data_IF_988460021004
#
_entry.id   IF_988460021004
#
_cell.length_a   1.000
_cell.length_b   1.000
_cell.length_c   1.000
_cell.angle_alpha   90.00
_cell.angle_beta   90.00
_cell.angle_gamma   90.00
#
_symmetry.space_group_name_H-M   'P 1'
#
loop_
_entity.id
_entity.type
_entity.pdbx_description
1 polymer ?
#
# COMPACT_ATOMS: atom_id res chain seq x y z
N UNK A 1 -21.58 13.41 -11.48
CA UNK A 1 -20.81 13.42 -10.49
C UNK A 1 -19.45 12.49 -10.93
N UNK A 2 -18.50 13.11 -10.57
CA UNK A 2 -17.25 12.48 -11.05
C UNK A 2 -16.86 11.50 -9.77
N UNK A 3 -16.12 10.53 -10.05
CA UNK A 3 -15.06 9.66 -8.87
C UNK A 3 -13.82 10.05 -8.63
N UNK A 4 -13.92 10.78 -7.17
CA UNK A 4 -11.86 11.20 -6.62
C UNK A 4 -12.01 10.40 -5.25
N UNK A 5 -10.56 10.04 -5.84
CA UNK A 5 -9.81 9.95 -4.03
C UNK A 5 -10.11 11.52 -2.90
N UNK A 6 -10.42 11.12 -1.70
CA UNK A 6 -10.18 11.96 -0.41
C UNK A 6 -9.12 13.16 -1.23
N UNK A 7 -8.33 12.94 -1.70
CA UNK A 7 -7.39 14.70 -1.90
C UNK A 7 -7.51 14.99 -3.33
N UNK A 8 -9.76 14.56 -3.95
CA UNK A 8 -10.17 15.47 -4.71
C UNK A 8 -9.54 14.77 -6.82
N UNK A 9 -8.85 13.95 -6.63
CA UNK A 9 -7.67 13.50 -7.66
C UNK A 9 -8.97 12.82 -8.28
N UNK A 10 -9.57 12.50 -9.27
CA UNK A 10 -10.41 11.83 -10.19
C UNK A 10 -9.86 10.00 -10.67
N UNK A 11 -10.47 9.54 -10.41
CA UNK A 11 -10.68 7.80 -10.61
C UNK A 11 -10.33 7.38 -12.10
N UNK A 12 -9.86 7.32 -12.67
CA UNK A 12 -9.68 6.89 -13.66
C UNK A 12 -9.79 5.77 -14.53
N UNK A 13 -10.49 5.59 -15.62
CA UNK A 13 -11.16 4.32 -16.13
C UNK A 13 -9.60 3.60 -17.04
N UNK A 14 -9.62 2.21 -17.84
CA UNK A 14 -8.87 1.79 -18.03
C UNK A 14 -8.27 2.24 -19.67
N UNK A 15 -8.95 3.17 -19.86
CA UNK A 15 -8.50 4.36 -20.73
C UNK A 15 -7.79 5.78 -20.63
N UNK A 16 -7.86 5.84 -19.20
CA UNK A 16 -7.17 6.90 -18.95
C UNK A 16 -8.45 8.31 -18.62
N UNK A 17 -9.81 8.04 -19.28
CA UNK A 17 -10.79 8.95 -18.82
C UNK A 17 -11.14 9.08 -17.17
N UNK A 18 -11.36 10.01 -16.65
CA UNK A 18 -12.15 10.01 -15.64
C UNK A 18 -13.54 9.49 -15.62
N UNK A 19 -14.03 8.46 -14.24
CA UNK A 19 -15.04 7.98 -14.05
C UNK A 19 -16.37 9.08 -13.84
N UNK A 20 -17.34 8.84 -14.58
CA UNK A 20 -18.50 9.99 -14.09
C UNK A 20 -19.72 8.93 -14.08
N UNK A 21 -20.62 9.41 -12.73
CA UNK A 21 -21.59 9.15 -12.55
C UNK A 21 -22.72 9.70 -13.12
N UNK A 22 -23.99 9.53 -13.72
CA UNK A 22 -24.88 10.22 -14.35
C UNK A 22 -25.18 10.75 -12.83
N UNK A 23 -25.78 12.64 -13.07
CA UNK A 23 -26.64 12.95 -12.10
C UNK A 23 -27.59 12.76 -11.44
N UNK A 24 -28.46 11.96 -11.93
CA UNK A 24 -29.56 11.74 -11.52
C UNK A 24 -29.36 10.13 -10.23
N UNK A 25 -28.20 9.79 -10.31
CA UNK A 25 -27.88 8.57 -9.33
C UNK A 25 -27.57 8.87 -8.15
N UNK A 26 -27.69 8.33 -6.62
CA UNK A 26 -27.10 8.54 -5.29
C UNK A 26 -25.49 8.11 -5.43
N UNK A 27 -24.72 8.55 -4.93
CA UNK A 27 -23.82 8.27 -4.96
C UNK A 27 -23.50 7.00 -4.08
N UNK A 28 -24.19 6.74 -3.16
CA UNK A 28 -24.11 5.60 -2.63
C UNK A 28 -24.08 4.65 -2.96
N UNK A 29 -25.17 4.15 -4.36
CA UNK A 29 -25.58 3.35 -4.96
C UNK A 29 -24.41 2.90 -5.89
N UNK A 30 -23.58 3.36 -6.20
CA UNK A 30 -22.26 3.15 -7.05
C UNK A 30 -22.17 1.56 -6.43
N UNK A 31 -21.49 0.47 -7.29
CA UNK A 31 -20.89 -0.47 -6.60
C UNK A 31 -20.00 -0.82 -8.01
N UNK A 32 -18.58 -1.29 -7.36
CA UNK A 32 -17.44 -1.91 -8.39
C UNK A 32 -17.54 -3.20 -7.95
N UNK A 33 -17.77 -4.22 -9.35
CA UNK A 33 -17.61 -5.14 -9.23
C UNK A 33 -15.82 -6.06 -9.58
N UNK A 34 -15.65 -7.36 -8.60
CA UNK A 34 -14.30 -7.61 -8.77
C UNK A 34 -13.41 -7.73 -9.37
N UNK A 35 -14.08 -7.72 -11.00
CA UNK A 35 -13.33 -7.27 -12.24
C UNK A 35 -13.66 -5.79 -12.52
N UNK A 36 -13.32 -4.65 -11.31
CA UNK A 36 -13.00 -3.16 -11.56
C UNK A 36 -14.13 -2.35 -12.11
N UNK A 37 -15.42 -2.98 -12.65
CA UNK A 37 -16.44 -2.62 -13.46
C UNK A 37 -17.54 -1.52 -12.59
N UNK A 38 -17.73 -0.51 -13.21
CA UNK A 38 -18.43 0.96 -12.61
C UNK A 38 -19.60 0.30 -12.87
N UNK A 39 -20.63 0.28 -12.20
CA UNK A 39 -21.96 0.33 -12.07
C UNK A 39 -23.26 1.06 -10.71
N UNK A 40 -24.28 1.03 -10.57
CA UNK A 40 -25.36 1.46 -9.77
C UNK A 40 -26.44 0.54 -9.81
N UNK A 41 -26.94 0.68 -8.52
CA UNK A 41 -28.17 0.12 -8.78
C UNK A 41 -29.41 1.77 -8.59
N UNK A 42 -30.77 1.01 -9.65
CA UNK A 42 -31.07 1.89 -9.62
C UNK A 42 -32.52 2.22 -8.37
N UNK A 43 -32.88 3.40 -8.83
CA UNK A 43 -34.31 3.12 -7.31
C UNK A 43 -35.60 1.82 -7.51
N UNK A 44 -35.17 0.86 -8.90
CA UNK A 44 -35.69 -0.09 -9.08
C UNK A 44 -35.21 -1.38 -7.99
N UNK A 45 -34.58 -1.37 -7.96
CA UNK A 45 -32.89 -2.00 -7.46
C UNK A 45 -32.42 -2.95 -8.57
N UNK A 46 -32.39 -2.74 -9.32
CA UNK A 46 -31.80 -3.30 -10.82
C UNK A 46 -30.08 -2.82 -10.79
N UNK A 47 -29.29 -3.35 -11.31
CA UNK A 47 -27.97 -3.41 -11.50
C UNK A 47 -28.09 -2.43 -12.60
N UNK A 48 -27.09 -1.55 -13.09
CA UNK A 48 -26.89 -0.71 -14.38
C UNK A 48 -25.53 -0.53 -14.42
N UNK A 49 -24.50 -0.97 -15.69
CA UNK A 49 -23.42 -1.21 -15.30
C UNK A 49 -23.19 0.18 -16.65
N UNK A 50 -22.06 1.07 -16.07
CA UNK A 50 -21.51 1.81 -17.06
C UNK A 50 -20.46 1.92 -18.08
N UNK A 51 -19.99 0.51 -18.73
CA UNK A 51 -19.24 0.18 -18.97
C UNK A 51 -17.87 0.94 -19.08
N UNK A 52 -17.55 1.45 -17.78
CA UNK A 52 -16.34 1.78 -17.13
C UNK A 52 -15.44 1.12 -16.56
N UNK A 53 -14.78 0.90 -16.44
CA UNK A 53 -13.71 0.05 -15.36
C UNK A 53 -12.96 0.72 -15.23
N UNK A 54 -12.42 0.52 -13.67
CA UNK A 54 -11.17 1.34 -13.13
C UNK A 54 -9.96 0.77 -13.68
N UNK A 55 -8.96 1.72 -14.29
CA UNK A 55 -7.71 1.70 -14.90
C UNK A 55 -6.79 0.62 -13.54
N UNK A 56 -6.45 -0.35 -13.62
CA UNK A 56 -5.22 -0.57 -12.96
C UNK A 56 -4.22 -1.22 -13.61
N UNK A 57 -3.05 -0.48 -12.69
CA UNK A 57 -1.82 -0.30 -13.64
C UNK A 57 -0.64 -1.16 -13.01
N UNK A 58 0.26 -1.88 -13.57
CA UNK A 58 1.60 -2.45 -12.88
C UNK A 58 2.79 -1.94 -13.00
N UNK A 59 3.85 -2.00 -12.39
CA UNK A 59 5.05 -1.41 -12.66
C UNK A 59 6.13 -2.76 -12.64
N UNK A 60 7.04 -2.75 -13.69
CA UNK A 60 8.08 -3.26 -13.59
C UNK A 60 8.92 -3.38 -12.21
N UNK A 61 9.04 -1.98 -11.79
CA UNK A 61 9.65 -2.17 -10.70
C UNK A 61 9.10 -1.47 -9.38
N UNK A 62 8.08 -2.07 -8.64
CA UNK A 62 7.35 -0.92 -7.50
C UNK A 62 8.48 -0.74 -6.59
N UNK A 63 9.52 -0.79 -6.47
CA UNK A 63 10.13 -0.32 -5.47
C UNK A 63 10.54 1.16 -5.69
N UNK A 64 10.67 1.07 -6.94
CA UNK A 64 10.70 2.40 -7.63
C UNK A 64 10.16 3.47 -7.97
N UNK A 65 9.09 3.46 -7.44
CA UNK A 65 7.32 4.45 -7.01
C UNK A 65 8.19 5.62 -5.88
N UNK A 66 8.05 6.77 -6.04
CA UNK A 66 8.55 7.96 -5.09
C UNK A 66 7.10 8.02 -4.40
N UNK A 67 6.78 8.46 -2.92
CA UNK A 67 5.90 8.22 -2.01
C UNK A 67 5.65 9.41 -2.06
N UNK A 68 4.71 10.17 -2.52
CA UNK A 68 3.89 11.39 -2.73
C UNK A 68 2.50 11.59 -1.29
N UNK A 69 1.95 10.73 -0.49
CA UNK A 69 1.62 10.68 0.71
C UNK A 69 0.22 10.44 0.26
N UNK A 70 -0.48 9.78 0.99
CA UNK A 70 -2.19 9.63 1.37
C UNK A 70 -2.06 8.59 0.20
N UNK A 71 -1.21 7.80 0.49
CA UNK A 71 -1.23 6.21 -0.40
C UNK A 71 -1.48 6.60 -1.83
N UNK A 72 -0.67 8.08 -2.09
CA UNK A 72 -0.08 8.20 -3.53
C UNK A 72 0.89 8.08 -3.83
N UNK A 73 1.69 7.27 -4.89
CA UNK A 73 2.97 6.86 -5.59
C UNK A 73 2.78 7.98 -7.02
N UNK A 74 3.67 8.25 -7.25
CA UNK A 74 4.19 9.22 -8.66
C UNK A 74 5.09 7.77 -9.19
N UNK A 75 4.84 7.95 -10.38
CA UNK A 75 6.09 7.29 -11.16
C UNK A 75 7.47 8.04 -11.63
N UNK A 76 8.44 7.33 -11.39
CA UNK A 76 10.03 7.88 -11.55
C UNK A 76 10.45 7.02 -13.20
N UNK A 77 11.56 7.47 -13.54
CA UNK A 77 12.90 6.49 -14.17
C UNK A 77 12.82 5.01 -13.38
N UNK A 78 13.28 4.91 -12.30
CA UNK A 78 13.51 3.43 -11.87
C UNK A 78 12.07 2.76 -11.61
N UNK A 79 11.09 3.29 -11.47
CA UNK A 79 9.88 2.18 -11.56
C UNK A 79 9.51 1.84 -13.18
N UNK A 80 9.98 2.47 -14.21
CA UNK A 80 9.67 2.37 -15.51
C UNK A 80 8.15 2.68 -15.78
N UNK A 81 7.15 2.60 -17.20
CA UNK A 81 6.44 3.44 -17.11
C UNK A 81 4.99 2.47 -16.58
N UNK A 82 4.03 2.90 -16.46
CA UNK A 82 2.90 2.12 -15.85
C UNK A 82 2.19 1.35 -17.10
N UNK A 83 2.26 0.20 -16.62
CA UNK A 83 1.73 -1.03 -17.75
C UNK A 83 0.06 -1.29 -17.48
N UNK A 84 -0.60 -1.00 -18.15
CA UNK A 84 -2.16 -1.46 -18.06
C UNK A 84 -2.80 -2.48 -18.16
N UNK A 85 -3.67 -2.89 -16.92
CA UNK A 85 -3.62 -4.99 -16.85
C UNK A 85 -4.80 -4.87 -18.09
N UNK A 86 -5.80 -4.06 -18.65
CA UNK A 86 -6.42 -4.48 -19.43
C UNK A 86 -5.80 -4.29 -20.95
N UNK A 87 -4.84 -3.76 -21.27
CA UNK A 87 -4.48 -3.87 -22.47
C UNK A 87 -3.32 -5.31 -22.62
N UNK A 88 -2.58 -5.30 -21.61
CA UNK A 88 -1.64 -6.15 -21.73
C UNK A 88 -2.03 -7.60 -21.19
N UNK A 89 -1.62 -8.81 -21.85
CA UNK A 89 -2.10 -9.83 -21.90
C UNK A 89 -1.47 -10.73 -20.91
N UNK A 90 -0.10 -9.72 -20.80
CA UNK A 90 1.12 -10.91 -20.30
C UNK A 90 1.01 -10.50 -18.24
N UNK A 91 0.30 -10.12 -18.40
CA UNK A 91 -0.38 -9.39 -16.96
C UNK A 91 -0.98 -9.92 -16.40
N UNK A 92 -1.22 -10.40 -15.06
CA UNK A 92 -1.93 -10.97 -14.05
C UNK A 92 -3.24 -10.13 -13.72
N UNK A 93 -4.33 -10.31 -13.81
CA UNK A 93 -5.29 -9.28 -13.17
C UNK A 93 -5.24 -9.18 -11.99
N UNK A 94 -5.68 -8.09 -11.78
CA UNK A 94 -5.79 -7.67 -9.60
C UNK A 94 -7.88 -7.68 -9.50
N UNK A 95 -7.26 -7.73 -8.64
CA UNK A 95 -9.06 -8.27 -8.29
C UNK A 95 -9.05 -6.47 -6.97
N UNK A 96 -10.61 -6.17 -7.63
CA UNK A 96 -11.11 -4.83 -6.75
C UNK A 96 -12.08 -6.07 -5.22
N UNK A 97 -11.89 -5.27 -4.39
CA UNK A 97 -13.11 -5.24 -3.32
C UNK A 97 -13.26 -4.50 -2.57
N UNK A 98 -14.72 -4.07 -3.06
CA UNK A 98 -14.99 -3.01 -2.51
C UNK A 98 -15.46 -3.34 -0.87
N UNK A 99 -15.24 -2.46 0.00
CA UNK A 99 -15.97 -1.62 1.31
C UNK A 99 -14.52 -2.89 2.41
N UNK A 100 -13.97 -3.24 1.51
CA UNK A 100 -12.44 -3.31 2.40
C UNK A 100 -11.26 -2.60 2.44
N UNK A 101 -10.91 -3.16 4.14
CA UNK A 101 -10.19 -1.95 4.03
C UNK A 101 -8.74 -3.68 4.40
N UNK A 102 -7.13 -2.72 4.18
CA UNK A 102 -6.26 -4.02 4.37
C UNK A 102 -6.30 -3.55 5.52
N UNK A 103 -5.76 -4.88 5.92
CA UNK A 103 -5.09 -5.37 7.78
C UNK A 103 -3.67 -5.47 7.45
N UNK A 104 -3.01 -5.19 8.63
CA UNK A 104 -1.57 -5.40 8.97
C UNK A 104 -1.37 -6.60 9.00
N UNK A 105 -0.41 -6.96 8.27
CA UNK A 105 0.15 -8.30 7.59
C UNK A 105 1.32 -8.73 9.30
N UNK A 106 1.69 -7.65 10.14
CA UNK A 106 2.21 -7.65 11.00
C UNK A 106 1.98 -8.50 12.30
N UNK A 107 2.51 -9.49 11.98
CA UNK A 107 2.09 -10.52 13.64
C UNK A 107 2.40 -9.86 14.91
N UNK A 108 1.91 -9.06 15.75
CA UNK A 108 2.28 -8.37 16.96
C UNK A 108 3.43 -9.15 17.88
N UNK A 109 3.16 -10.77 18.01
CA UNK A 109 3.84 -11.59 18.92
C UNK A 109 5.10 -11.56 18.15
N UNK A 110 5.63 -11.41 17.02
CA UNK A 110 6.75 -11.87 16.27
C UNK A 110 7.53 -10.38 17.07
N UNK A 111 7.18 -9.48 16.30
CA UNK A 111 7.86 -7.77 16.63
C UNK A 111 7.96 -7.97 18.16
N UNK A 112 7.34 -8.29 19.19
CA UNK A 112 7.77 -8.72 20.48
C UNK A 112 9.24 -9.31 20.75
N UNK A 113 9.06 -10.62 20.34
CA UNK A 113 10.08 -11.38 19.89
C UNK A 113 11.82 -10.65 19.72
N UNK A 114 11.07 -9.96 18.41
CA UNK A 114 12.58 -9.16 17.86
C UNK A 114 13.15 -8.09 18.43
N UNK A 115 11.88 -7.58 19.05
CA UNK A 115 11.97 -6.38 20.11
C UNK A 115 13.03 -7.19 20.89
N UNK A 116 12.83 -7.85 21.84
CA UNK A 116 13.17 -8.66 23.32
C UNK A 116 14.53 -8.95 22.64
N UNK A 117 14.87 -9.57 21.20
CA UNK A 117 16.02 -9.36 20.82
C UNK A 117 17.22 -8.60 20.90
N UNK A 118 16.75 -7.41 20.43
CA UNK A 118 17.14 -5.98 20.06
C UNK A 118 18.01 -5.34 21.21
N UNK A 119 16.94 -5.91 22.52
CA UNK A 119 16.70 -5.09 23.58
C UNK A 119 18.18 -6.26 24.52
N UNK A 120 18.34 -7.65 24.32
CA UNK A 120 19.33 -8.73 23.96
C UNK A 120 20.61 -8.15 24.03
N UNK A 121 20.26 -7.99 22.66
CA UNK A 121 21.84 -8.17 21.81
C UNK A 121 22.52 -6.20 22.25
N UNK A 122 21.54 -5.49 22.73
CA UNK A 122 22.07 -4.09 22.84
C UNK A 122 22.72 -4.23 24.49
N UNK A 123 22.22 -5.04 25.31
CA UNK A 123 22.30 -5.33 27.07
C UNK A 123 23.79 -5.91 26.88
N UNK A 124 23.86 -6.78 25.73
CA UNK A 124 25.11 -7.73 26.20
C UNK A 124 26.07 -7.20 25.38
N UNK A 125 26.16 -6.16 24.73
CA UNK A 125 26.95 -5.54 24.07
C UNK A 125 27.82 -3.94 24.81
N UNK A 126 26.42 -3.23 26.05
CA UNK A 126 27.02 -2.71 27.34
C UNK A 126 27.40 -3.55 28.12
N UNK A 127 27.37 -4.66 28.59
CA UNK A 127 27.65 -5.41 29.70
C UNK A 127 29.35 -5.42 29.13
N UNK A 128 29.49 -6.19 27.58
CA UNK A 128 30.82 -6.47 27.21
C UNK A 128 31.56 -5.10 27.34
N UNK A 129 31.05 -4.05 26.89
CA UNK A 129 31.75 -3.17 27.04
C UNK A 129 32.30 -2.61 28.59
N UNK A 130 31.43 -2.61 30.09
CA UNK A 130 31.90 -2.56 30.76
C UNK A 130 32.17 -3.41 32.06
N UNK A 131 32.37 -4.86 31.13
CA UNK A 131 33.21 -5.77 31.62
C UNK A 131 34.83 -5.38 31.32
N UNK A 132 34.68 -5.48 29.59
CA UNK A 132 36.26 -4.55 29.70
C UNK A 132 36.93 -3.50 30.04
N UNK A 133 36.25 -3.08 30.47
CA UNK A 133 36.67 -1.65 31.42
C UNK A 133 37.07 -1.82 32.77
N UNK A 134 36.50 -2.93 33.31
CA UNK A 134 36.70 -3.84 34.60
C UNK A 134 38.02 -4.56 34.54
N UNK A 135 38.26 -5.07 33.72
CA UNK A 135 39.56 -6.32 33.16
C UNK A 135 40.37 -4.78 32.78
N UNK A 136 40.38 -3.99 32.12
CA UNK A 136 41.71 -2.39 32.31
C UNK A 136 42.35 -1.63 33.90
N UNK A 137 40.79 -1.60 34.24
CA UNK A 137 40.80 -1.15 35.85
C UNK A 137 41.75 -1.91 36.59
N UNK A 138 41.10 -3.25 36.16
CA UNK A 138 42.61 -4.37 37.33
C UNK A 138 43.70 -4.38 36.59
N UNK A 139 43.71 -4.83 35.32
CA UNK A 139 45.25 -4.63 34.78
C UNK A 139 46.43 -3.38 35.17
N UNK A 140 45.68 -2.61 35.52
CA UNK A 140 46.12 -0.78 35.77
C UNK A 140 46.80 -1.03 37.51
N UNK A 141 45.57 -1.34 38.00
CA UNK A 141 45.63 -1.49 40.00
C UNK A 141 46.63 -3.12 39.88
N UNK A 142 47.28 -3.66 39.03
CA UNK A 142 48.36 -4.83 39.14
C UNK A 142 49.69 -3.96 38.83
N UNK A 143 49.84 -3.18 38.09
CA UNK A 143 51.28 -2.55 37.68
C UNK A 143 51.43 -1.38 38.78
N UNK A 144 50.57 -1.23 39.97
CA UNK A 144 50.95 -0.39 41.27
C UNK A 144 51.81 -1.73 42.35
#
# INVERSE_FOLDING_TARGET
TTLTNTDGYPVLDSNGKAIVLPNNVNSASATVTNDGQVGYYNNAGAYVNLNQTIGLFQFNNPSGLEKAGSNLLRVTNASGAALNEATNANLTRSKIHQGYLEGSNVQVADEMVNLIVAQRAYQLNSKAITTSDDMLEQANNLKR
#
